data_IF_633429812172
#
_entry.id   IF_633429812172
#
_cell.length_a   1.000
_cell.length_b   1.000
_cell.length_c   1.000
_cell.angle_alpha   90.00
_cell.angle_beta   90.00
_cell.angle_gamma   90.00
#
_symmetry.space_group_name_H-M   'P 1'
#
loop_
_entity.id
_entity.type
_entity.pdbx_description
1 polymer ?
#
# COMPACT_ATOMS: atom_id res chain seq x y z
N UNK A 1 -2.54 13.81 1.25
CA UNK A 1 -2.48 12.50 0.73
C UNK A 1 -3.96 11.90 0.37
N UNK A 2 -5.26 12.80 0.69
CA UNK A 2 -6.60 12.28 0.10
C UNK A 2 -6.38 12.47 -1.01
N UNK A 3 -6.02 13.67 -1.60
CA UNK A 3 -6.35 14.44 -2.86
C UNK A 3 -5.52 13.72 -4.37
N UNK A 4 -4.36 12.81 -4.23
CA UNK A 4 -4.08 11.84 -4.86
C UNK A 4 -5.24 10.74 -4.94
N UNK A 5 -5.77 10.06 -4.11
CA UNK A 5 -6.60 9.13 -4.67
C UNK A 5 -7.68 9.53 -4.83
N UNK A 6 -8.36 10.68 -4.89
CA UNK A 6 -9.79 10.94 -5.19
C UNK A 6 -9.36 11.71 -6.94
N UNK A 7 -8.03 11.57 -7.45
CA UNK A 7 -7.99 12.17 -8.79
C UNK A 7 -7.59 10.35 -9.74
N UNK A 8 -7.31 9.45 -8.90
CA UNK A 8 -7.23 8.36 -9.80
C UNK A 8 -7.98 7.40 -10.42
N UNK A 9 -7.86 7.22 -11.21
CA UNK A 9 -8.78 6.42 -12.05
C UNK A 9 -9.86 5.32 -11.27
N UNK A 10 -9.20 4.75 -10.80
CA UNK A 10 -10.38 3.34 -9.94
C UNK A 10 -9.73 3.71 -8.16
N UNK A 11 -10.38 4.84 -7.20
CA UNK A 11 -9.63 5.46 -5.84
C UNK A 11 -9.92 4.00 -5.09
N UNK A 12 -11.06 2.89 -5.56
CA UNK A 12 -10.84 1.43 -4.40
C UNK A 12 -10.03 0.96 -4.56
N UNK A 13 -9.24 0.55 -6.03
CA UNK A 13 -8.29 0.35 -6.00
C UNK A 13 -6.51 0.75 -6.11
N UNK A 14 -6.90 2.14 -5.41
CA UNK A 14 -5.35 2.82 -5.51
C UNK A 14 -5.08 2.63 -3.95
N UNK A 15 -4.20 2.75 -3.71
CA UNK A 15 -3.60 2.88 -2.48
C UNK A 15 -1.77 3.57 -2.59
N UNK A 16 -1.73 4.01 -1.37
CA UNK A 16 -0.54 4.97 -1.55
C UNK A 16 1.16 3.93 -0.32
N UNK A 17 2.42 3.37 -0.55
CA UNK A 17 3.27 3.15 0.45
C UNK A 17 4.24 4.56 1.22
N UNK A 18 4.06 4.56 2.01
CA UNK A 18 5.15 5.89 2.51
C UNK A 18 6.10 5.16 2.79
N UNK A 19 7.40 5.29 2.29
CA UNK A 19 9.05 4.72 2.93
C UNK A 19 9.01 6.65 3.64
N UNK A 20 10.53 6.20 4.46
CA UNK A 20 11.35 7.55 4.60
C UNK A 20 11.79 8.40 3.49
N UNK A 21 12.14 7.74 2.26
CA UNK A 21 12.45 9.04 1.54
C UNK A 21 11.44 9.07 0.10
N UNK A 22 10.26 8.10 0.59
CA UNK A 22 9.34 8.40 -0.85
C UNK A 22 8.17 7.86 -0.70
N UNK A 23 6.97 8.30 -1.25
CA UNK A 23 5.48 8.20 -1.27
C UNK A 23 5.46 6.99 -2.40
N UNK A 24 5.17 5.80 -2.98
CA UNK A 24 4.76 4.96 -4.16
C UNK A 24 3.46 5.45 -4.16
N UNK A 25 2.77 5.18 -5.44
CA UNK A 25 1.33 5.10 -5.25
C UNK A 25 1.27 3.88 -6.33
N UNK A 26 0.50 3.12 -6.00
CA UNK A 26 0.32 1.50 -6.91
C UNK A 26 -1.46 1.79 -6.84
N UNK A 27 -1.76 1.28 -8.21
CA UNK A 27 -3.39 0.81 -8.49
C UNK A 27 -3.25 -0.74 -8.51
N UNK A 28 -3.85 -1.58 -7.71
CA UNK A 28 -4.31 -2.90 -8.61
C UNK A 28 -5.28 -3.28 -8.95
N UNK A 29 -5.41 -4.25 -10.08
CA UNK A 29 -6.10 -4.44 -11.21
C UNK A 29 -6.75 -5.50 -10.44
N UNK A 30 -7.33 -5.59 -9.39
CA UNK A 30 -8.65 -6.55 -8.91
C UNK A 30 -8.74 -6.27 -7.45
N UNK A 31 -9.77 -6.09 -6.54
CA UNK A 31 -9.44 -6.16 -5.31
C UNK A 31 -9.02 -7.25 -4.55
N UNK A 32 -9.18 -8.51 -5.15
CA UNK A 32 -8.59 -9.48 -4.48
C UNK A 32 -6.79 -9.57 -4.32
N UNK A 33 -6.39 -8.72 -5.52
CA UNK A 33 -4.87 -8.63 -5.39
C UNK A 33 -4.80 -7.32 -4.47
N UNK A 34 -5.70 -6.35 -4.47
CA UNK A 34 -4.98 -5.28 -3.20
C UNK A 34 -5.40 -6.05 -2.19
N UNK A 35 -5.90 -6.90 -1.56
CA UNK A 35 -6.34 -7.49 -0.35
C UNK A 35 -4.82 -7.84 -0.16
N UNK A 36 -4.51 -8.71 -1.07
CA UNK A 36 -3.25 -9.39 -1.50
C UNK A 36 -1.81 -9.02 -1.10
N UNK A 37 -1.80 -7.98 -1.89
CA UNK A 37 -0.86 -6.69 -1.72
C UNK A 37 -0.67 -6.12 -0.34
N UNK A 38 -1.70 -5.56 0.11
CA UNK A 38 -1.50 -5.03 1.58
C UNK A 38 -1.49 -6.17 2.68
N UNK A 39 -2.03 -6.88 2.74
CA UNK A 39 -1.34 -8.05 3.28
C UNK A 39 -0.14 -8.09 3.53
N UNK A 40 0.55 -8.65 2.57
CA UNK A 40 2.26 -8.92 2.25
C UNK A 40 2.88 -7.76 2.95
N UNK A 41 2.45 -6.31 2.18
CA UNK A 41 3.38 -5.34 3.13
C UNK A 41 3.06 -5.22 4.44
N UNK A 42 2.03 -5.53 4.93
CA UNK A 42 1.52 -5.32 6.70
C UNK A 42 2.72 -6.30 7.47
N UNK A 43 2.48 -7.96 7.08
CA UNK A 43 3.00 -8.56 7.92
C UNK A 43 4.15 -8.26 7.41
N UNK A 44 4.66 -8.33 6.04
CA UNK A 44 6.33 -8.04 5.90
C UNK A 44 6.61 -7.06 6.75
N UNK A 45 6.43 -5.96 6.79
CA UNK A 45 6.61 -4.81 7.91
C UNK A 45 6.82 -5.64 9.51
N UNK A 46 5.94 -6.16 9.99
CA UNK A 46 5.40 -6.64 11.41
C UNK A 46 6.68 -7.67 11.80
N UNK A 47 6.91 -8.56 10.30
CA UNK A 47 8.03 -9.75 10.80
C UNK A 47 9.60 -8.62 10.94
N UNK A 48 9.66 -7.11 10.11
CA UNK A 48 10.78 -6.75 10.23
C UNK A 48 10.87 -5.80 11.50
N UNK A 49 9.85 -5.65 12.22
CA UNK A 49 9.70 -4.97 13.33
C UNK A 49 9.85 -6.41 14.96
N UNK A 50 9.51 -6.90 14.39
CA UNK A 50 9.77 -8.70 15.11
C UNK A 50 11.32 -9.02 15.13
N UNK A 51 11.99 -8.99 14.05
CA UNK A 51 13.58 -9.26 14.08
C UNK A 51 14.39 -8.05 14.35
N UNK A 52 14.03 -7.01 14.46
CA UNK A 52 14.71 -5.16 14.94
C UNK A 52 14.82 -5.33 16.29
N UNK A 53 14.20 -6.10 17.46
CA UNK A 53 14.82 -6.03 19.01
C UNK A 53 15.24 -7.44 19.37
#
# INVERSE_FOLDING_TARGET
SVAHLSTSPNPLLTFSVKTHDRIYYMVAPTPEAMRIWMDVIVTGAEGYTHFML
#
